data_IF_962772905229
#
_entry.id   IF_962772905229
#
_cell.length_a   1.000
_cell.length_b   1.000
_cell.length_c   1.000
_cell.angle_alpha   90.00
_cell.angle_beta   90.00
_cell.angle_gamma   90.00
#
_symmetry.space_group_name_H-M   'P 1'
#
loop_
_entity.id
_entity.type
_entity.pdbx_description
1 polymer ?
#
# COMPACT_ATOMS: atom_id res chain seq x y z
N UNK A 1 -32.15 7.83 13.62
CA UNK A 1 -30.79 8.64 14.02
C UNK A 1 -30.26 6.80 14.68
N UNK A 2 -28.89 6.57 14.91
CA UNK A 2 -28.52 5.54 15.82
C UNK A 2 -28.58 6.24 17.34
N UNK A 3 -29.23 5.75 18.31
CA UNK A 3 -28.78 5.40 19.51
C UNK A 3 -27.27 6.16 20.11
N UNK A 4 -26.98 7.51 20.39
CA UNK A 4 -25.88 7.85 20.56
C UNK A 4 -25.00 6.59 21.73
N UNK A 5 -25.78 6.04 22.53
CA UNK A 5 -25.71 5.10 23.27
C UNK A 5 -24.84 3.43 23.05
N UNK A 6 -25.67 3.46 21.50
CA UNK A 6 -25.02 2.17 21.35
C UNK A 6 -23.81 2.20 20.12
N UNK A 7 -23.66 3.12 19.72
CA UNK A 7 -22.61 3.73 18.66
C UNK A 7 -20.81 3.71 19.69
N UNK A 8 -21.40 4.49 20.67
CA UNK A 8 -20.49 4.49 21.66
C UNK A 8 -19.89 2.68 22.41
N UNK A 9 -20.93 2.44 22.38
CA UNK A 9 -21.03 0.72 22.83
C UNK A 9 -20.01 0.08 21.97
N UNK A 10 -20.52 0.32 20.37
CA UNK A 10 -19.80 -0.36 19.67
C UNK A 10 -18.09 -0.48 19.07
N UNK A 11 -18.01 1.14 19.95
CA UNK A 11 -16.42 2.29 19.28
C UNK A 11 -15.81 1.55 20.76
N UNK A 12 -16.05 1.62 22.08
CA UNK A 12 -15.53 1.39 23.28
C UNK A 12 -15.27 -0.43 23.25
N UNK A 13 -16.27 -1.41 22.57
CA UNK A 13 -16.25 -2.65 22.83
C UNK A 13 -14.62 -2.49 21.33
N UNK A 14 -14.87 -1.67 19.93
CA UNK A 14 -13.85 -2.12 19.17
C UNK A 14 -12.36 -1.49 19.61
N UNK A 15 -12.31 -0.59 20.17
CA UNK A 15 -11.11 -0.10 20.75
C UNK A 15 -10.86 -0.64 22.17
N UNK A 16 -12.22 -1.78 22.88
CA UNK A 16 -10.70 -2.89 24.04
C UNK A 16 -10.32 -3.82 23.12
N UNK A 17 -11.29 -4.47 22.11
CA UNK A 17 -10.58 -5.17 21.45
C UNK A 17 -9.20 -5.06 20.58
N UNK A 18 -9.17 -3.89 20.47
CA UNK A 18 -7.61 -3.58 19.91
C UNK A 18 -6.75 -3.61 21.09
N UNK A 19 -6.68 -2.74 22.10
CA UNK A 19 -6.62 -3.06 22.91
C UNK A 19 -5.54 -4.06 23.76
N UNK A 20 -6.73 -5.34 23.61
CA UNK A 20 -6.48 -6.89 23.95
C UNK A 20 -5.94 -7.05 22.87
N UNK A 21 -6.11 -7.20 21.71
CA UNK A 21 -4.82 -7.94 20.65
C UNK A 21 -3.32 -7.04 20.74
N UNK A 22 -3.27 -5.59 20.91
CA UNK A 22 -1.48 -4.97 21.07
C UNK A 22 -1.48 -5.82 22.36
N UNK A 23 -2.14 -5.71 23.99
CA UNK A 23 -1.75 -6.37 24.43
C UNK A 23 -0.83 -7.77 24.29
N UNK A 24 -1.56 -8.44 23.81
CA UNK A 24 -1.22 -9.93 23.49
C UNK A 24 -0.82 -9.85 22.93
N UNK A 25 -0.02 -9.46 21.47
CA UNK A 25 1.15 -9.30 20.91
C UNK A 25 2.40 -8.91 21.67
N UNK A 26 2.06 -7.86 22.43
CA UNK A 26 2.98 -7.08 23.56
C UNK A 26 3.29 -8.07 24.48
N UNK A 27 2.47 -8.66 25.05
CA UNK A 27 2.62 -10.05 26.05
C UNK A 27 3.26 -11.17 25.70
N UNK A 28 3.21 -11.68 23.99
CA UNK A 28 3.27 -12.84 23.45
C UNK A 28 5.61 -12.79 23.18
N UNK A 29 5.57 -11.08 22.39
CA UNK A 29 6.78 -10.62 22.17
C UNK A 29 7.54 -10.48 23.90
N UNK A 30 7.30 -9.77 24.77
CA UNK A 30 7.73 -9.52 25.64
C UNK A 30 8.26 -11.50 26.94
N UNK A 31 6.90 -12.47 26.71
CA UNK A 31 7.12 -13.46 27.00
C UNK A 31 8.45 -14.38 26.40
N UNK A 32 8.26 -13.99 25.31
CA UNK A 32 9.51 -14.72 23.95
C UNK A 32 10.81 -13.80 24.05
N UNK A 33 10.68 -12.88 24.48
CA UNK A 33 12.18 -12.20 24.81
C UNK A 33 12.70 -12.28 26.47
N UNK A 34 11.78 -12.58 27.19
CA UNK A 34 12.41 -13.11 28.39
C UNK A 34 12.45 -14.33 28.56
N UNK A 35 11.76 -15.52 27.98
CA UNK A 35 12.14 -17.23 27.86
C UNK A 35 13.11 -17.12 26.92
N UNK A 36 13.52 -16.54 25.64
CA UNK A 36 14.28 -16.53 24.63
C UNK A 36 15.82 -16.14 25.18
N UNK A 37 16.74 -17.30 25.09
CA UNK A 37 18.04 -17.11 25.20
C UNK A 37 18.44 -15.86 24.16
N UNK A 38 18.90 -15.13 24.97
CA UNK A 38 19.81 -13.10 24.17
C UNK A 38 21.22 -14.19 23.78
N UNK A 39 21.44 -15.11 22.96
CA UNK A 39 22.61 -15.12 22.40
C UNK A 39 22.96 -14.15 21.22
N UNK A 40 23.79 -13.16 22.28
CA UNK A 40 24.72 -11.90 21.47
C UNK A 40 25.86 -12.80 20.78
N UNK A 41 25.43 -13.44 19.44
CA UNK A 41 26.39 -13.39 18.60
C UNK A 41 26.75 -12.69 17.70
N UNK A 42 28.15 -11.51 17.43
CA UNK A 42 28.04 -10.88 16.32
C UNK A 42 27.83 -11.07 15.04
N UNK A 43 27.81 -12.05 14.40
CA UNK A 43 27.76 -12.53 13.31
C UNK A 43 25.47 -13.13 12.80
N UNK A 44 25.13 -12.60 14.00
CA UNK A 44 23.75 -13.08 14.00
C UNK A 44 23.07 -11.70 13.79
N UNK A 45 23.84 -10.94 14.35
CA UNK A 45 22.73 -9.53 13.79
C UNK A 45 23.38 -8.89 12.47
N UNK A 46 24.39 -9.79 11.74
CA UNK A 46 25.12 -9.13 10.18
C UNK A 46 23.53 -9.79 9.25
N UNK A 47 23.29 -9.26 8.40
CA UNK A 47 22.54 -9.20 6.96
C UNK A 47 22.99 -10.18 6.96
N UNK A 48 22.19 -11.80 6.06
CA UNK A 48 22.51 -12.76 5.53
C UNK A 48 23.01 -12.67 4.22
N UNK A 49 24.19 -12.43 3.55
CA UNK A 49 24.81 -12.27 1.90
C UNK A 49 25.83 -13.52 1.69
N UNK A 50 25.77 -15.17 2.02
CA UNK A 50 26.47 -15.45 1.17
C UNK A 50 28.13 -15.30 1.75
N UNK A 51 28.39 -14.51 2.81
CA UNK A 51 29.76 -14.68 2.88
C UNK A 51 30.34 -13.69 2.42
N UNK A 52 29.67 -12.61 1.72
CA UNK A 52 29.63 -10.94 1.69
C UNK A 52 29.26 -9.96 2.70
N UNK A 53 30.02 -9.24 2.99
CA UNK A 53 29.20 -7.76 4.09
C UNK A 53 28.48 -7.00 3.24
N UNK A 54 27.61 -6.57 3.83
CA UNK A 54 26.76 -5.77 3.23
C UNK A 54 27.58 -4.28 2.87
N UNK A 55 27.99 -4.32 1.80
CA UNK A 55 29.00 -2.99 1.29
C UNK A 55 27.30 -1.70 0.62
N UNK A 56 27.28 -0.67 1.33
CA UNK A 56 27.10 0.89 0.40
C UNK A 56 25.84 0.80 1.48
N UNK A 57 25.14 1.92 1.11
CA UNK A 57 24.13 2.48 2.00
C UNK A 57 22.85 2.45 1.46
N UNK A 58 21.75 1.94 2.45
CA UNK A 58 20.76 1.59 2.18
C UNK A 58 19.76 2.10 1.55
N UNK A 59 20.15 3.43 1.07
CA UNK A 59 19.74 4.52 -0.02
C UNK A 59 20.30 4.07 -1.27
N UNK A 60 19.68 2.68 -1.86
CA UNK A 60 20.03 2.30 -3.40
C UNK A 60 19.26 3.39 -3.94
N UNK A 61 19.68 3.40 -5.12
CA UNK A 61 18.19 4.10 -6.09
C UNK A 61 17.46 3.37 -6.44
N UNK A 62 16.76 2.79 -6.10
CA UNK A 62 15.30 1.93 -6.68
C UNK A 62 14.98 2.82 -8.19
N UNK A 63 14.29 1.79 -8.66
CA UNK A 63 13.71 2.64 -10.60
C UNK A 63 13.10 3.47 -10.13
N UNK A 64 12.82 4.88 -10.73
CA UNK A 64 12.22 5.52 -10.33
C UNK A 64 10.58 5.05 -11.00
N UNK A 65 10.24 3.84 -10.84
CA UNK A 65 9.20 3.19 -11.27
C UNK A 65 8.67 2.90 -10.29
N UNK A 66 9.57 2.34 -9.46
CA UNK A 66 8.18 2.69 -7.74
C UNK A 66 8.13 3.76 -7.30
N UNK A 67 8.34 4.81 -7.67
CA UNK A 67 7.93 6.24 -7.16
C UNK A 67 6.74 6.30 -8.24
N UNK A 68 7.14 5.92 -9.02
CA UNK A 68 6.02 6.23 -9.82
C UNK A 68 4.48 5.78 -9.88
N UNK A 69 4.67 4.08 -9.63
CA UNK A 69 3.52 3.27 -9.07
C UNK A 69 2.72 3.89 -7.60
N UNK A 70 3.33 3.83 -7.06
CA UNK A 70 3.11 4.74 -5.59
C UNK A 70 2.39 5.80 -5.84
N UNK A 71 3.05 6.78 -6.47
CA UNK A 71 2.34 8.29 -6.67
C UNK A 71 0.87 7.56 -7.27
N UNK A 72 1.09 6.69 -7.96
CA UNK A 72 -0.27 6.48 -8.96
C UNK A 72 -1.61 5.99 -8.16
N UNK A 73 -1.20 5.16 -7.04
CA UNK A 73 -1.61 4.46 -6.12
C UNK A 73 -2.42 5.63 -4.99
N UNK A 74 -1.46 6.45 -4.72
CA UNK A 74 -2.16 7.65 -3.62
C UNK A 74 -2.95 8.31 -4.41
N UNK A 75 -2.77 8.68 -5.84
CA UNK A 75 -3.92 9.85 -6.92
C UNK A 75 -5.03 8.62 -7.02
N UNK A 76 -5.03 7.24 -7.11
CA UNK A 76 -6.19 6.78 -7.35
C UNK A 76 -7.04 6.29 -5.97
N UNK A 77 -6.33 6.53 -4.63
CA UNK A 77 -6.74 5.89 -3.52
C UNK A 77 -7.85 7.04 -3.41
N UNK A 78 -7.08 8.43 -3.33
CA UNK A 78 -8.01 9.48 -3.56
C UNK A 78 -9.24 9.45 -4.16
N UNK A 79 -9.26 9.34 -5.46
CA UNK A 79 -10.02 9.36 -6.39
C UNK A 79 -10.97 8.30 -5.83
N UNK A 80 -10.45 7.13 -5.50
CA UNK A 80 -11.45 5.71 -4.51
C UNK A 80 -12.76 6.45 -3.03
N UNK A 81 -11.99 7.18 -2.53
CA UNK A 81 -12.64 8.23 -1.45
C UNK A 81 -13.24 9.13 -2.22
N UNK A 82 -13.16 9.98 -2.89
CA UNK A 82 -14.43 10.72 -3.43
C UNK A 82 -15.76 9.78 -4.62
N UNK A 83 -15.46 8.68 -4.77
CA UNK A 83 -16.59 7.58 -5.38
C UNK A 83 -17.24 7.14 -4.16
N UNK A 84 -15.93 6.74 -2.88
CA UNK A 84 -17.26 6.36 -1.59
C UNK A 84 -17.71 7.15 -1.29
N UNK A 85 -17.79 8.22 -1.03
CA UNK A 85 -18.56 9.41 -0.51
C UNK A 85 -19.77 9.44 -1.78
N UNK A 86 -19.67 9.67 -2.53
CA UNK A 86 -20.69 9.60 -3.91
C UNK A 86 -21.79 8.09 -3.56
N UNK A 87 -21.09 7.16 -3.02
CA UNK A 87 -21.13 5.64 -3.42
C UNK A 87 -22.26 5.69 -2.06
N UNK A 88 -21.89 6.42 -0.65
CA UNK A 88 -22.95 6.46 0.13
C UNK A 88 -23.92 7.40 0.04
N UNK A 89 -24.33 7.80 -0.58
CA UNK A 89 -25.49 9.21 -1.31
C UNK A 89 -26.10 9.17 -2.31
N UNK A 90 -25.98 7.91 -3.24
CA UNK A 90 -26.43 7.94 -4.35
C UNK A 90 -27.75 8.12 -4.55
N UNK A 91 -28.68 7.80 -3.61
CA UNK A 91 -29.77 8.16 -4.46
C UNK A 91 -30.43 9.19 -3.94
N UNK A 92 -29.75 10.57 -2.92
CA UNK A 92 -29.97 11.60 -2.70
C UNK A 92 -29.52 13.01 -3.68
N UNK A 93 -28.13 11.99 -4.19
CA UNK A 93 -27.88 12.66 -5.31
C UNK A 93 -28.55 12.93 -6.83
N UNK A 94 -29.23 11.55 -6.68
CA UNK A 94 -30.43 11.84 -8.23
C UNK A 94 -29.00 11.75 -9.51
N UNK A 95 -29.90 11.80 -10.25
CA UNK A 95 -29.31 12.36 -12.30
C UNK A 95 -27.97 12.92 -12.07
N UNK A 96 -28.44 14.10 -11.72
CA UNK A 96 -27.03 15.31 -11.59
C UNK A 96 -25.83 14.65 -10.74
N UNK A 97 -25.95 13.61 -9.62
CA UNK A 97 -24.92 12.82 -8.97
C UNK A 97 -24.51 12.05 -9.72
N UNK A 98 -25.61 11.30 -10.73
CA UNK A 98 -24.84 10.05 -11.03
C UNK A 98 -24.23 10.32 -12.90
N UNK A 99 -24.69 11.55 -13.21
CA UNK A 99 -23.66 12.12 -14.34
C UNK A 99 -22.06 13.03 -14.18
N UNK A 100 -22.25 13.44 -12.97
CA UNK A 100 -21.38 14.13 -12.76
C UNK A 100 -20.41 13.19 -12.16
N UNK A 101 -20.69 11.65 -11.52
CA UNK A 101 -19.99 10.57 -11.00
C UNK A 101 -19.35 10.03 -12.00
N UNK A 102 -20.22 9.83 -13.09
CA UNK A 102 -19.67 8.88 -14.85
C UNK A 102 -18.71 10.08 -15.39
N UNK A 103 -19.00 11.36 -15.73
CA UNK A 103 -17.56 12.14 -16.07
C UNK A 103 -17.07 11.71 -15.12
N UNK A 104 -16.74 12.33 -13.90
CA UNK A 104 -15.71 11.68 -12.90
C UNK A 104 -14.48 11.03 -13.33
N UNK A 105 -15.39 9.45 -13.19
CA UNK A 105 -15.05 8.02 -13.45
C UNK A 105 -14.19 7.85 -15.10
N UNK A 106 -15.07 8.70 -15.78
CA UNK A 106 -14.17 8.65 -17.46
C UNK A 106 -12.95 9.22 -17.33
N UNK A 107 -13.16 10.90 -16.44
CA UNK A 107 -11.51 11.24 -16.83
C UNK A 107 -10.81 10.31 -16.07
N UNK A 108 -11.20 9.94 -14.89
CA UNK A 108 -9.82 8.91 -14.30
C UNK A 108 -9.64 7.98 -14.89
N UNK A 109 -10.76 7.27 -15.56
CA UNK A 109 -10.14 6.65 -16.86
C UNK A 109 -9.56 6.49 -17.87
N UNK A 110 -9.69 7.78 -18.39
CA UNK A 110 -9.25 8.33 -19.67
C UNK A 110 -7.29 8.50 -19.02
N UNK A 111 -6.98 9.06 -17.56
CA UNK A 111 -5.73 9.50 -16.92
C UNK A 111 -4.98 7.36 -17.11
N UNK A 112 -5.43 6.39 -16.53
CA UNK A 112 -5.17 5.25 -16.36
C UNK A 112 -4.99 4.41 -17.35
N UNK A 113 -5.68 4.68 -18.59
CA UNK A 113 -5.47 4.33 -19.97
C UNK A 113 -3.93 4.99 -20.18
N UNK A 114 -4.03 6.42 -20.30
CA UNK A 114 -2.93 6.90 -20.38
C UNK A 114 -1.77 6.63 -20.43
N UNK A 115 -1.04 6.47 -18.95
CA UNK A 115 -0.53 6.38 -17.81
C UNK A 115 0.59 4.81 -17.93
N UNK A 116 -0.77 3.88 -18.54
CA UNK A 116 -0.63 2.63 -18.70
C UNK A 116 -0.37 2.57 -20.41
N UNK A 117 -0.42 3.30 -20.89
CA UNK A 117 -0.14 3.60 -22.27
C UNK A 117 1.58 3.86 -23.03
N UNK A 118 1.77 4.80 -21.80
CA UNK A 118 3.51 5.61 -21.99
C UNK A 118 4.22 4.28 -20.88
N UNK A 119 3.48 3.25 -20.48
CA UNK A 119 4.29 2.42 -19.78
C UNK A 119 4.72 2.00 -18.39
N UNK A 120 3.80 2.93 -17.41
CA UNK A 120 4.39 3.65 -16.29
C UNK A 120 4.50 1.98 -15.36
N UNK A 121 3.78 1.47 -15.93
CA UNK A 121 3.13 -0.32 -14.98
C UNK A 121 4.01 -0.98 -15.72
N UNK A 122 5.21 -0.99 -16.58
CA UNK A 122 6.02 -2.07 -17.53
C UNK A 122 7.27 -2.52 -16.22
N UNK A 123 7.11 -3.33 -15.88
CA UNK A 123 7.71 -4.14 -14.76
C UNK A 123 8.95 -4.52 -15.22
N UNK A 124 9.32 -4.43 -16.88
CA UNK A 124 10.21 -5.36 -17.58
C UNK A 124 11.40 -4.17 -17.53
N UNK A 125 12.45 -4.38 -17.47
CA UNK A 125 13.57 -3.32 -17.63
C UNK A 125 14.09 -3.65 -19.25
N UNK A 126 13.02 -2.68 -20.29
CA UNK A 126 13.35 -2.74 -21.57
C UNK A 126 14.80 -2.87 -22.55
N UNK A 127 15.75 -3.10 -21.12
CA UNK A 127 17.38 -3.17 -21.46
C UNK A 127 17.56 -4.44 -22.24
N UNK A 128 16.26 -5.51 -21.33
CA UNK A 128 16.46 -6.71 -22.06
C UNK A 128 16.25 -7.08 -23.33
N UNK A 129 14.90 -6.28 -24.21
CA UNK A 129 14.34 -6.16 -24.64
C UNK A 129 14.97 -5.80 -26.15
N UNK A 130 15.87 -4.57 -26.19
CA UNK A 130 17.18 -4.02 -26.90
C UNK A 130 18.21 -4.84 -26.76
N UNK A 131 18.60 -5.37 -25.77
CA UNK A 131 19.75 -5.90 -25.92
C UNK A 131 19.73 -7.91 -26.74
N UNK A 132 18.22 -7.96 -26.40
CA UNK A 132 18.06 -9.43 -27.44
C UNK A 132 17.77 -9.24 -28.78
N UNK A 133 17.25 -7.80 -28.94
CA UNK A 133 17.21 -7.70 -30.92
C UNK A 133 18.35 -7.16 -31.37
N UNK A 134 19.44 -6.74 -30.59
CA UNK A 134 20.73 -6.48 -30.92
C UNK A 134 21.32 -8.03 -31.04
N UNK A 135 21.04 -8.88 -30.40
CA UNK A 135 21.88 -10.19 -30.45
C UNK A 135 21.18 -10.84 -31.73
N UNK A 136 20.35 -10.77 -32.20
CA UNK A 136 19.61 -11.29 -33.16
C UNK A 136 19.95 -11.16 -34.60
N UNK A 137 20.65 -9.50 -34.87
CA UNK A 137 21.36 -9.17 -36.24
C UNK A 137 22.78 -9.77 -35.66
#
# INVERSE_FOLDING_TARGET
>A
MPDVPSTLSHDWAFAVFLLGVCGLIAFMLGVSSLLGSKAWGRSKNEPFESGMLPTGNARLRLSAKFYLVAMLFVIFDVEALFLFAWAVSVRESGWVGLVGATVFITILFAGLVYESAIGALDWAPEGRRKRQAKLKQ
#
